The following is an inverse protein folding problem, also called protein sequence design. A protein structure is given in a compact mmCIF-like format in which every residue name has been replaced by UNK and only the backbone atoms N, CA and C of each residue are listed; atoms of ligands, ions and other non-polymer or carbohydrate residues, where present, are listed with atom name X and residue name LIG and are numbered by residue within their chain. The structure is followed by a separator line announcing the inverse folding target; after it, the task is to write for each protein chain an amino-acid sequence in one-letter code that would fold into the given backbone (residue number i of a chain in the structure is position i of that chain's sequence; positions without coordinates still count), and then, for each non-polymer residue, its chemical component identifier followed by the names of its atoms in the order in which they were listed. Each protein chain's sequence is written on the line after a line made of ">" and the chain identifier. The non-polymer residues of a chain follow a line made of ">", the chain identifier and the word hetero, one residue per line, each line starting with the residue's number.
data_IF_177444834459
#
_entry.id   IF_177444834459
#
_cell.length_a   1.000
_cell.length_b   1.000
_cell.length_c   1.000
_cell.angle_alpha   90.00
_cell.angle_beta   90.00
_cell.angle_gamma   90.00
#
_symmetry.space_group_name_H-M   'P 1'
#
loop_
_entity.id
_entity.type
_entity.pdbx_description
1 polymer ?
#
# COMPACT_ATOMS: atom_id res chain seq x y z
N UNK A 1 -37.95 39.11 8.83
CA UNK A 1 -36.88 38.68 7.69
C UNK A 1 -34.98 39.08 8.09
N UNK A 2 -34.76 38.14 9.01
CA UNK A 2 -33.53 37.90 9.16
C UNK A 2 -32.65 36.65 9.44
N UNK A 3 -33.17 35.94 9.04
CA UNK A 3 -32.98 33.95 8.64
C UNK A 3 -32.87 33.82 7.63
N UNK A 4 -33.41 34.09 6.67
CA UNK A 4 -32.97 33.55 5.17
C UNK A 4 -31.75 33.83 4.55
N UNK A 5 -30.75 34.31 5.24
CA UNK A 5 -29.41 34.67 4.62
C UNK A 5 -28.57 34.06 4.75
N UNK A 6 -28.69 32.95 5.90
CA UNK A 6 -27.35 32.22 6.66
C UNK A 6 -27.81 30.97 5.28
N UNK A 7 -28.35 30.21 5.04
CA UNK A 7 -28.83 29.11 4.64
C UNK A 7 -28.37 29.33 2.95
N UNK A 8 -28.21 30.43 2.55
CA UNK A 8 -27.17 30.88 1.33
C UNK A 8 -25.86 30.92 1.20
N UNK A 9 -25.01 30.76 2.44
CA UNK A 9 -23.79 30.49 2.20
C UNK A 9 -23.19 29.59 2.58
N UNK A 10 -23.71 28.44 2.84
CA UNK A 10 -23.55 26.76 3.40
C UNK A 10 -23.37 26.15 1.85
N UNK A 11 -24.08 26.57 0.92
CA UNK A 11 -24.35 25.82 -0.87
C UNK A 11 -22.97 25.99 -1.70
N UNK A 12 -22.36 27.84 -1.35
CA UNK A 12 -21.34 28.02 -2.25
C UNK A 12 -19.94 27.65 -1.62
N UNK A 13 -19.76 26.49 -0.74
CA UNK A 13 -18.46 25.88 0.23
C UNK A 13 -18.14 24.23 -1.18
N UNK A 14 -19.15 23.81 -1.34
CA UNK A 14 -19.01 22.67 -2.20
C UNK A 14 -18.90 22.69 -3.85
N UNK A 15 -18.84 23.46 -4.49
CA UNK A 15 -18.46 23.32 -5.51
C UNK A 15 -16.94 23.87 -6.24
N UNK A 16 -15.92 23.82 -5.72
CA UNK A 16 -14.91 23.74 -5.54
C UNK A 16 -13.87 22.29 -6.04
N UNK A 17 -14.99 21.61 -6.49
CA UNK A 17 -14.13 20.29 -6.95
C UNK A 17 -13.88 20.30 -8.47
N UNK A 18 -12.57 20.88 -8.43
CA UNK A 18 -11.78 21.09 -9.63
C UNK A 18 -11.09 20.23 -10.35
N UNK A 19 -12.02 19.53 -10.83
CA UNK A 19 -11.60 18.49 -11.82
C UNK A 19 -10.19 18.60 -12.25
N UNK A 20 -9.30 18.09 -11.41
CA UNK A 20 -8.24 17.82 -12.55
C UNK A 20 -8.06 17.84 -14.00
N UNK A 21 -8.09 18.26 -14.92
CA UNK A 21 -8.42 18.30 -16.54
C UNK A 21 -6.90 17.43 -16.33
N UNK A 22 -6.56 16.25 -16.87
CA UNK A 22 -5.48 15.66 -17.40
C UNK A 22 -5.08 16.52 -18.26
N UNK A 23 -3.59 16.40 -18.54
CA UNK A 23 -2.99 17.22 -19.90
C UNK A 23 -3.59 16.69 -20.92
N UNK A 24 -3.97 17.90 -21.59
CA UNK A 24 -4.78 17.14 -23.31
C UNK A 24 -3.78 16.23 -24.14
N UNK A 25 -4.26 15.52 -24.51
CA UNK A 25 -3.95 14.50 -25.17
C UNK A 25 -3.04 15.20 -25.95
N UNK A 26 -1.47 14.53 -25.56
CA UNK A 26 -0.22 15.21 -26.31
C UNK A 26 0.26 14.69 -27.46
N UNK A 27 -0.56 13.81 -27.68
CA UNK A 27 0.04 12.70 -28.84
C UNK A 27 1.38 11.85 -29.17
N UNK A 28 1.94 12.30 -29.76
CA UNK A 28 3.73 12.41 -30.08
C UNK A 28 4.39 13.36 -29.55
N UNK A 29 3.99 14.61 -28.59
CA UNK A 29 4.76 15.33 -27.90
C UNK A 29 5.27 15.30 -26.77
N UNK A 30 6.19 16.05 -26.43
CA UNK A 30 6.59 16.25 -25.37
C UNK A 30 6.16 17.06 -24.37
N UNK A 31 5.37 16.77 -22.91
CA UNK A 31 4.91 17.07 -22.12
C UNK A 31 6.02 17.89 -21.16
N UNK A 32 6.14 19.20 -20.85
CA UNK A 32 6.90 19.33 -20.04
C UNK A 32 6.17 20.12 -18.25
N UNK A 33 6.24 18.89 -17.18
CA UNK A 33 5.59 18.88 -16.74
C UNK A 33 6.14 19.79 -15.35
N UNK A 34 6.07 20.80 -14.88
CA UNK A 34 6.77 21.25 -13.65
C UNK A 34 7.01 19.98 -12.56
N UNK A 35 8.22 20.24 -11.82
CA UNK A 35 8.42 18.97 -10.82
C UNK A 35 7.63 19.15 -9.63
N UNK A 36 7.31 20.37 -9.24
CA UNK A 36 6.62 20.75 -8.27
C UNK A 36 5.01 20.48 -8.28
N UNK A 37 4.66 20.03 -8.88
CA UNK A 37 3.01 19.57 -9.74
C UNK A 37 3.52 18.37 -9.74
N UNK A 38 4.07 17.51 -9.42
CA UNK A 38 4.08 16.04 -8.91
C UNK A 38 3.04 15.87 -7.84
N UNK A 39 2.32 14.94 -8.28
CA UNK A 39 1.36 14.49 -7.13
C UNK A 39 2.20 14.13 -6.20
N UNK A 40 1.85 14.52 -4.63
CA UNK A 40 3.09 14.12 -3.39
C UNK A 40 2.23 12.57 -3.33
N UNK A 41 3.38 11.87 -3.15
CA UNK A 41 3.07 10.32 -2.60
C UNK A 41 2.80 10.69 -1.52
N UNK A 42 1.31 10.02 -0.89
CA UNK A 42 0.56 10.03 0.16
C UNK A 42 1.75 9.13 1.02
N UNK A 43 2.08 9.30 2.39
CA UNK A 43 2.98 8.64 3.16
C UNK A 43 2.13 7.47 3.56
N UNK A 44 2.70 6.11 3.68
CA UNK A 44 2.43 5.21 4.47
C UNK A 44 2.54 5.00 5.92
N UNK A 45 1.21 5.09 6.30
CA UNK A 45 0.53 4.39 7.67
C UNK A 45 0.15 3.49 7.63
N UNK A 46 0.76 2.13 8.62
CA UNK A 46 0.42 1.09 8.83
C UNK A 46 0.75 0.80 9.87
N UNK A 47 0.34 -0.77 10.73
CA UNK A 47 0.39 -1.31 12.06
C UNK A 47 0.74 -3.13 11.41
N UNK A 48 2.17 -3.55 12.19
CA UNK A 48 2.23 -4.83 11.93
C UNK A 48 1.85 -5.69 13.56
N UNK A 49 1.52 -6.60 13.40
CA UNK A 49 1.65 -7.83 14.37
C UNK A 49 2.06 -9.13 14.01
N UNK A 50 2.55 -9.87 15.03
CA UNK A 50 3.53 -11.12 14.81
C UNK A 50 3.29 -12.33 15.54
N UNK A 51 2.79 -13.16 15.09
CA UNK A 51 2.37 -14.45 16.37
C UNK A 51 3.25 -15.49 15.86
N UNK A 52 4.36 -16.09 16.78
CA UNK A 52 5.21 -16.86 16.52
C UNK A 52 4.85 -18.12 17.63
N UNK A 53 5.06 -19.43 16.87
CA UNK A 53 5.23 -20.92 17.42
C UNK A 53 6.09 -21.60 17.04
N UNK A 54 6.73 -21.81 18.20
CA UNK A 54 8.42 -22.68 17.90
C UNK A 54 7.76 -23.91 18.80
N UNK A 55 8.42 -25.36 17.85
CA UNK A 55 8.50 -26.42 18.50
C UNK A 55 9.50 -26.78 18.50
N UNK A 56 10.04 -27.34 20.02
CA UNK A 56 12.10 -27.26 20.03
C UNK A 56 12.02 -28.91 20.04
N UNK A 57 12.35 -29.20 19.07
CA UNK A 57 12.95 -30.94 18.86
C UNK A 57 14.28 -30.96 19.62
N UNK A 58 14.83 -32.18 20.00
CA UNK A 58 16.54 -32.57 20.13
C UNK A 58 17.39 -32.71 19.15
N UNK A 59 16.97 -31.91 17.50
CA UNK A 59 17.90 -32.05 16.48
C UNK A 59 17.07 -30.84 15.88
N UNK A 60 15.79 -30.08 15.64
CA UNK A 60 15.70 -29.03 15.08
C UNK A 60 14.51 -28.71 15.49
N UNK A 61 14.46 -27.13 15.07
CA UNK A 61 13.41 -26.17 15.53
C UNK A 61 12.42 -26.22 14.58
N UNK A 62 11.15 -26.01 14.56
CA UNK A 62 10.08 -25.94 13.52
C UNK A 62 9.55 -24.86 13.92
N UNK A 63 9.56 -23.57 13.23
CA UNK A 63 8.92 -22.67 13.63
C UNK A 63 7.57 -22.17 12.39
N UNK A 64 6.46 -21.72 13.25
CA UNK A 64 5.24 -21.31 12.08
C UNK A 64 5.20 -20.01 12.76
N UNK A 65 4.96 -18.68 12.06
CA UNK A 65 5.23 -17.33 11.65
C UNK A 65 3.89 -16.75 11.00
N UNK A 66 2.83 -16.16 12.07
CA UNK A 66 2.29 -15.37 11.66
C UNK A 66 2.35 -14.06 11.64
N UNK A 67 2.13 -13.36 10.32
CA UNK A 67 2.95 -11.53 10.17
C UNK A 67 1.18 -11.48 9.58
N UNK A 68 1.14 -10.46 10.44
CA UNK A 68 -0.14 -9.82 10.22
C UNK A 68 -0.16 -8.05 10.09
N UNK A 69 -0.01 -7.41 8.77
CA UNK A 69 0.13 -6.36 7.75
C UNK A 69 -1.15 -5.67 7.67
N UNK A 70 -1.60 -4.31 8.49
CA UNK A 70 -2.99 -3.80 7.98
C UNK A 70 -2.64 -2.38 7.73
N UNK A 71 -2.56 -1.87 6.30
CA UNK A 71 -1.91 -0.74 5.81
C UNK A 71 -3.57 0.09 6.34
N UNK A 72 -3.14 1.09 6.72
CA UNK A 72 -4.23 2.21 7.34
C UNK A 72 -4.63 3.75 6.03
N UNK A 73 -3.13 4.17 5.41
CA UNK A 73 -2.66 4.85 4.36
C UNK A 73 -1.66 4.46 3.41
N UNK A 74 -1.86 4.85 1.94
CA UNK A 74 -0.87 4.30 1.28
C UNK A 74 -0.86 3.25 0.24
N UNK A 75 -0.56 2.65 -0.51
CA UNK A 75 -0.13 1.19 -1.31
C UNK A 75 0.98 0.56 -1.56
N UNK A 76 1.25 -0.01 -0.75
CA UNK A 76 2.59 -0.70 -0.87
C UNK A 76 2.40 -1.71 -1.70
N UNK A 77 3.50 -1.88 -2.36
CA UNK A 77 3.35 -3.15 -3.42
C UNK A 77 4.53 -4.40 -2.86
N UNK A 78 5.24 -4.42 -1.91
CA UNK A 78 6.51 -4.76 -1.11
C UNK A 78 6.74 -4.41 -0.11
N UNK A 79 6.42 -5.43 0.77
CA UNK A 79 7.18 -5.71 2.04
C UNK A 79 8.39 -6.15 2.65
N UNK A 80 9.48 -5.65 2.85
CA UNK A 80 10.76 -5.99 3.31
C UNK A 80 10.58 -6.58 5.21
N UNK A 81 11.07 -8.09 5.23
CA UNK A 81 11.16 -8.81 6.67
C UNK A 81 12.30 -9.01 6.99
N UNK A 82 12.71 -8.23 7.76
CA UNK A 82 14.07 -8.60 8.36
C UNK A 82 14.50 -10.23 8.49
N UNK A 83 15.26 -10.69 8.37
CA UNK A 83 15.15 -12.18 8.66
C UNK A 83 16.59 -12.47 9.63
N UNK A 84 16.68 -13.18 10.69
CA UNK A 84 18.23 -13.65 11.77
C UNK A 84 17.82 -14.58 11.87
N UNK A 85 18.61 -15.30 12.03
CA UNK A 85 18.83 -16.96 12.59
C UNK A 85 19.40 -17.53 10.86
N UNK A 86 20.14 -18.86 11.39
CA UNK A 86 20.58 -19.56 9.84
C UNK A 86 19.10 -21.16 9.54
N UNK A 87 17.88 -20.48 10.20
CA UNK A 87 17.10 -21.00 9.56
C UNK A 87 16.73 -20.98 8.43
N UNK A 88 15.71 -21.96 7.64
CA UNK A 88 15.18 -22.01 6.29
C UNK A 88 13.80 -21.68 6.45
N UNK A 89 13.35 -20.90 5.34
CA UNK A 89 11.87 -20.75 5.22
C UNK A 89 11.44 -21.42 4.12
N UNK A 90 11.13 -22.45 4.77
CA UNK A 90 10.48 -23.76 3.67
C UNK A 90 8.60 -22.85 2.80
N UNK A 91 8.34 -22.05 3.66
CA UNK A 91 6.62 -21.93 2.83
C UNK A 91 6.88 -20.53 2.88
N UNK A 92 6.30 -19.73 2.35
CA UNK A 92 5.20 -18.46 2.47
C UNK A 92 3.85 -18.64 1.79
N UNK A 93 3.03 -18.54 2.70
CA UNK A 93 1.41 -18.04 1.86
C UNK A 93 0.79 -17.11 2.72
N UNK A 94 -0.47 -16.72 1.95
CA UNK A 94 -1.45 -15.65 2.11
C UNK A 94 -2.31 -15.59 1.11
N UNK A 95 -3.34 -14.83 1.05
CA UNK A 95 -4.69 -14.96 0.24
C UNK A 95 -4.28 -13.77 -1.10
N UNK A 96 -3.78 -12.65 -0.50
CA UNK A 96 -3.35 -11.61 -1.18
C UNK A 96 -1.36 -12.03 -2.10
N UNK A 97 -1.20 -13.18 -1.33
CA UNK A 97 0.70 -12.64 -2.01
C UNK A 97 0.34 -13.58 -3.02
N UNK A 98 1.00 -12.95 -3.82
CA UNK A 98 1.27 -13.07 -5.29
C UNK A 98 2.95 -13.92 -5.72
N UNK A 99 3.74 -13.39 -4.57
CA UNK A 99 5.06 -14.41 -4.66
C UNK A 99 6.05 -13.49 -3.61
N UNK A 100 7.06 -14.53 -3.49
CA UNK A 100 7.92 -14.35 -2.25
C UNK A 100 9.64 -14.74 -2.79
N UNK A 101 10.38 -13.71 -2.11
CA UNK A 101 11.40 -14.48 -2.19
C UNK A 101 12.36 -13.88 -1.03
N UNK A 102 13.48 -15.00 -0.94
CA UNK A 102 14.54 -14.53 -0.04
C UNK A 102 16.01 -14.02 -0.15
N UNK A 103 16.64 -12.97 -0.10
CA UNK A 103 17.03 -11.99 -0.52
C UNK A 103 18.94 -12.36 0.42
N UNK A 104 19.51 -13.16 0.34
CA UNK A 104 20.98 -12.44 1.09
C UNK A 104 21.98 -11.46 1.08
N UNK A 105 21.88 -10.96 1.79
CA UNK A 105 22.65 -9.75 1.73
C UNK A 105 24.10 -9.56 2.47
N UNK A 106 25.12 -9.24 2.90
CA UNK A 106 26.30 -9.19 3.81
C UNK A 106 25.44 -8.77 5.30
N UNK A 107 24.69 -7.86 5.60
CA UNK A 107 23.88 -7.56 6.61
C UNK A 107 22.98 -8.06 6.89
N UNK A 108 22.51 -8.98 6.56
CA UNK A 108 21.06 -10.71 7.08
C UNK A 108 20.52 -10.59 6.13
N UNK A 109 19.56 -11.72 5.85
CA UNK A 109 19.05 -11.98 4.90
C UNK A 109 17.46 -11.69 5.11
N UNK A 110 16.54 -11.15 3.89
CA UNK A 110 15.46 -10.37 4.12
C UNK A 110 14.55 -11.27 3.20
N UNK A 111 13.15 -11.46 3.55
CA UNK A 111 12.06 -12.00 3.16
C UNK A 111 11.05 -11.21 2.80
N UNK A 112 11.06 -10.94 1.02
CA UNK A 112 10.05 -9.83 0.19
C UNK A 112 8.82 -10.76 -0.31
N UNK A 113 7.57 -10.48 0.63
CA UNK A 113 6.38 -11.25 0.02
C UNK A 113 5.65 -9.72 -0.80
N UNK A 114 5.38 -10.36 -1.75
CA UNK A 114 4.72 -8.86 -2.88
C UNK A 114 3.83 -9.63 -3.06
N UNK A 115 2.55 -8.39 -3.10
CA UNK A 115 1.03 -8.37 -2.73
C UNK A 115 0.28 -8.39 -3.90
N UNK A 116 -1.01 -9.01 -4.11
CA UNK A 116 -1.73 -8.39 -5.31
C UNK A 116 -2.31 -7.31 -5.10
N UNK A 117 -2.44 -5.88 -6.17
CA UNK A 117 -2.86 -4.88 -5.60
C UNK A 117 -4.31 -5.00 -5.83
N UNK A 118 -5.49 -4.93 -4.92
CA UNK A 118 -6.57 -4.75 -5.21
C UNK A 118 -7.19 -3.66 -6.75
N UNK A 119 -7.66 -4.62 -7.61
CA UNK A 119 -7.89 -3.74 -8.92
C UNK A 119 -8.67 -2.90 -8.52
N UNK A 120 -8.06 -1.23 -8.81
CA UNK A 120 -9.09 0.06 -8.65
C UNK A 120 -10.70 -0.27 -8.66
N UNK A 121 -11.24 -0.31 -7.84
CA UNK A 121 -12.61 0.00 -7.97
C UNK A 121 -13.15 0.72 -9.12
N UNK A 122 -13.26 0.39 -10.25
CA UNK A 122 -14.05 1.14 -11.83
C UNK A 122 -15.20 1.50 -11.00
N UNK A 123 -15.18 3.01 -10.27
CA UNK A 123 -16.84 3.60 -10.53
C UNK A 123 -17.79 3.10 -11.69
N UNK A 124 -18.25 2.17 -11.58
CA UNK A 124 -19.62 1.81 -12.78
C UNK A 124 -20.32 2.97 -12.53
N UNK A 125 -20.77 3.89 -13.64
CA UNK A 125 -21.18 5.15 -14.02
C UNK A 125 -22.59 4.18 -14.22
N UNK A 126 -23.31 5.05 -12.77
CA UNK A 126 -24.85 4.71 -12.91
C UNK A 126 -25.59 5.72 -14.00
N UNK A 127 -25.95 4.79 -15.65
CA UNK A 127 -27.14 5.32 -16.35
C UNK A 127 -28.06 4.93 -16.08
#
# INVERSE_FOLDING_TARGET
>A
MKTLIWILMAVAALSHARSQELPADIGNGIAIVPVDKLPKTVPLFFSAAAEVQAQVGAVEILGTQKLIFRVHQGKPEVFSIGLTGKGEITSVTGEQLRDWSVRNAPDGSRLRPQFQHPAAIRSVPHG
#
